data_IF_150091523160
#
_entry.id   IF_150091523160
#
_cell.length_a   1.000
_cell.length_b   1.000
_cell.length_c   1.000
_cell.angle_alpha   90.00
_cell.angle_beta   90.00
_cell.angle_gamma   90.00
#
_symmetry.space_group_name_H-M   'P 1'
#
loop_
_entity.id
_entity.type
_entity.pdbx_description
1 polymer ?
#
# COMPACT_ATOMS: atom_id res chain seq x y z
N UNK A 1 -3.13 -19.60 32.74
CA UNK A 1 -2.88 -19.74 31.60
C UNK A 1 -2.56 -18.20 30.54
N UNK A 2 -1.67 -17.65 31.23
CA UNK A 2 -1.48 -16.42 30.63
C UNK A 2 -1.44 -16.38 28.54
N UNK A 3 -2.65 -15.41 28.30
CA UNK A 3 -2.57 -14.66 27.13
C UNK A 3 -1.75 -13.89 26.80
N UNK A 4 -0.37 -14.04 26.68
CA UNK A 4 0.21 -12.87 26.00
C UNK A 4 -0.41 -12.36 25.11
N UNK A 5 -0.95 -11.13 25.14
CA UNK A 5 -1.62 -9.91 23.66
C UNK A 5 -0.23 -9.59 23.22
N UNK A 6 0.50 -10.49 22.06
CA UNK A 6 1.64 -9.81 21.32
C UNK A 6 0.94 -9.43 20.27
N UNK A 7 1.21 -7.80 20.76
CA UNK A 7 0.74 -6.75 19.41
C UNK A 7 2.24 -6.57 18.82
N UNK A 8 2.32 -6.37 17.36
CA UNK A 8 3.04 -6.74 16.14
C UNK A 8 3.19 -5.24 15.54
N UNK A 9 4.35 -4.49 16.24
CA UNK A 9 4.54 -3.24 15.51
C UNK A 9 5.54 -3.31 14.42
N UNK A 10 5.10 -2.68 13.55
CA UNK A 10 5.94 -2.80 12.48
C UNK A 10 6.14 -1.35 11.55
N UNK A 11 7.44 -0.87 11.49
CA UNK A 11 7.97 0.19 10.79
C UNK A 11 7.53 0.28 9.48
N UNK A 12 6.61 1.31 8.97
CA UNK A 12 6.36 1.77 7.22
C UNK A 12 7.91 2.37 7.09
N UNK A 13 8.71 1.99 6.50
CA UNK A 13 9.89 2.17 5.72
C UNK A 13 9.64 3.77 4.59
N UNK A 14 8.83 4.05 4.64
CA UNK A 14 8.37 5.22 3.96
C UNK A 14 8.94 6.73 4.52
N UNK A 15 8.88 6.89 5.86
CA UNK A 15 9.84 8.08 6.14
C UNK A 15 10.96 7.69 6.92
N UNK A 16 11.47 5.91 6.60
CA UNK A 16 12.84 5.79 6.85
C UNK A 16 14.16 6.15 5.72
N UNK A 17 13.30 6.09 4.25
CA UNK A 17 13.42 6.02 3.08
C UNK A 17 13.92 7.80 2.92
N UNK A 18 12.70 8.44 3.28
CA UNK A 18 12.49 10.04 3.21
C UNK A 18 13.97 9.95 4.45
N UNK A 19 14.23 9.84 5.18
CA UNK A 19 15.37 10.85 6.24
C UNK A 19 16.50 10.19 5.76
N UNK A 20 17.12 8.91 5.39
CA UNK A 20 18.28 8.31 4.44
C UNK A 20 18.68 8.91 3.23
N UNK A 21 17.24 9.23 2.54
CA UNK A 21 17.45 10.19 0.87
C UNK A 21 18.02 11.65 1.38
N UNK A 22 17.34 12.16 3.04
CA UNK A 22 18.19 13.44 3.29
C UNK A 22 19.42 13.59 3.19
N UNK A 23 20.42 12.45 3.80
CA UNK A 23 21.34 11.94 3.56
C UNK A 23 22.20 11.61 2.56
N UNK A 24 21.94 12.60 1.52
CA UNK A 24 23.08 12.44 0.42
C UNK A 24 23.11 10.68 -1.00
N UNK A 25 21.76 9.74 -0.69
CA UNK A 25 21.59 8.71 -1.83
C UNK A 25 20.06 8.32 -2.61
N UNK A 26 20.16 8.72 -3.41
CA UNK A 26 19.27 8.19 -3.96
C UNK A 26 19.46 6.22 -3.65
N UNK A 27 17.96 5.94 -3.45
CA UNK A 27 18.54 4.63 -2.86
C UNK A 27 17.54 3.93 -3.94
N UNK A 28 18.48 3.71 -4.53
CA UNK A 28 18.26 2.45 -5.70
C UNK A 28 18.56 1.21 -5.30
N UNK A 29 17.46 0.18 -6.04
CA UNK A 29 18.26 -1.08 -5.90
C UNK A 29 19.62 -1.56 -6.98
N UNK A 30 20.73 -1.19 -6.09
CA UNK A 30 21.95 -0.66 -6.85
C UNK A 30 22.20 -2.49 -7.47
N UNK A 31 22.83 -2.80 -8.58
CA UNK A 31 23.41 -3.54 -9.49
C UNK A 31 24.22 -4.90 -8.31
N UNK A 32 24.92 -3.90 -7.75
CA UNK A 32 26.22 -4.22 -6.86
C UNK A 32 25.61 -5.26 -5.29
N UNK A 33 25.79 -6.13 -5.13
CA UNK A 33 25.14 -6.98 -4.34
C UNK A 33 25.89 -6.87 -2.67
N UNK A 34 27.04 -6.41 -2.77
CA UNK A 34 27.51 -5.91 -1.28
C UNK A 34 26.59 -4.57 -0.84
N UNK A 35 26.33 -3.23 -1.64
CA UNK A 35 25.68 -2.46 -1.24
C UNK A 35 23.87 -3.00 -1.33
N UNK A 36 23.48 -3.82 -1.91
CA UNK A 36 21.98 -4.57 -1.35
C UNK A 36 22.28 -4.74 -0.23
N UNK A 37 23.25 -5.39 -0.05
CA UNK A 37 22.95 -6.52 1.69
C UNK A 37 23.57 -5.31 2.30
N UNK A 38 23.99 -4.04 2.47
CA UNK A 38 24.82 -3.41 3.40
C UNK A 38 23.22 -2.53 3.90
N UNK A 39 22.54 -2.16 2.18
CA UNK A 39 21.07 -1.70 2.94
C UNK A 39 19.91 -2.45 3.60
N UNK A 40 20.10 -3.56 3.63
CA UNK A 40 19.78 -5.18 3.96
C UNK A 40 19.75 -4.94 5.54
N UNK A 41 21.32 -4.94 5.89
CA UNK A 41 21.84 -4.79 6.87
C UNK A 41 21.75 -3.61 8.21
N UNK A 42 21.34 -2.33 7.68
CA UNK A 42 21.29 -1.09 7.89
C UNK A 42 19.59 -1.30 8.66
N UNK A 43 18.52 -1.70 7.61
CA UNK A 43 16.76 -1.75 7.93
C UNK A 43 16.96 -2.62 9.22
N UNK A 44 17.44 -3.79 8.70
CA UNK A 44 17.80 -4.71 10.30
C UNK A 44 18.42 -4.36 11.92
N UNK A 45 19.47 -3.41 11.55
CA UNK A 45 19.72 -2.62 12.90
C UNK A 45 18.76 -1.65 13.58
N UNK A 46 18.39 -0.75 11.98
CA UNK A 46 17.23 0.16 12.63
C UNK A 46 16.52 -0.38 13.45
N UNK A 47 15.64 -1.55 12.76
CA UNK A 47 14.23 -1.70 13.21
C UNK A 47 14.85 -2.69 14.89
N UNK A 48 15.79 -3.43 14.75
CA UNK A 48 16.26 -3.69 16.27
C UNK A 48 16.68 -2.80 17.44
N UNK A 49 17.20 -1.54 16.95
CA UNK A 49 17.24 -0.28 17.96
C UNK A 49 16.18 0.21 18.07
N UNK A 50 15.06 -0.19 17.57
CA UNK A 50 13.83 0.76 17.83
C UNK A 50 13.00 -0.47 18.28
N UNK A 51 12.70 -1.67 18.83
CA UNK A 51 11.99 -2.97 18.72
C UNK A 51 11.30 -3.54 18.09
N UNK A 52 11.22 -2.90 17.09
CA UNK A 52 10.46 -3.12 16.28
C UNK A 52 10.47 -4.84 15.73
N UNK A 53 9.11 -5.48 15.29
CA UNK A 53 9.55 -6.97 14.44
C UNK A 53 9.21 -7.35 13.29
N UNK A 54 9.22 -6.10 12.56
CA UNK A 54 8.82 -6.29 11.41
C UNK A 54 9.11 -4.60 10.29
N UNK A 55 9.06 -4.74 8.53
CA UNK A 55 9.58 -3.77 7.96
C UNK A 55 8.17 -3.64 7.21
N UNK A 56 7.42 -2.96 6.58
CA UNK A 56 6.88 -2.75 5.33
C UNK A 56 7.34 -1.32 4.64
N UNK A 57 7.86 -1.55 3.48
CA UNK A 57 8.36 -1.21 2.16
C UNK A 57 7.21 -0.46 1.76
N UNK A 58 7.23 0.76 1.30
CA UNK A 58 6.52 1.46 0.41
C UNK A 58 7.20 2.15 -0.82
N UNK A 59 7.78 1.21 -1.86
CA UNK A 59 8.81 1.67 -2.44
C UNK A 59 8.43 1.74 -3.81
N UNK A 60 7.19 1.62 -4.58
CA UNK A 60 6.67 1.51 -5.70
C UNK A 60 7.12 2.18 -6.72
N UNK A 61 7.31 3.08 -6.48
CA UNK A 61 8.23 4.66 -7.37
C UNK A 61 9.41 4.26 -7.84
N UNK A 62 10.18 3.72 -6.86
CA UNK A 62 11.37 3.29 -7.19
C UNK A 62 11.84 1.61 -8.08
N UNK A 63 10.45 1.03 -8.31
CA UNK A 63 10.17 0.00 -8.74
C UNK A 63 9.79 0.01 -10.11
N UNK A 64 10.55 -0.52 -11.32
CA UNK A 64 10.12 -1.17 -12.88
C UNK A 64 10.70 -2.03 -13.29
N UNK A 65 10.50 -2.39 -14.42
CA UNK A 65 11.14 -3.43 -15.52
C UNK A 65 12.37 -3.31 -15.22
N UNK A 66 13.38 -2.20 -15.67
CA UNK A 66 14.81 -2.04 -15.44
C UNK A 66 15.04 -2.62 -14.20
N UNK A 67 14.27 -2.27 -12.75
CA UNK A 67 14.98 -2.44 -11.53
C UNK A 67 14.28 -3.53 -11.02
N UNK A 68 13.16 -4.38 -11.77
CA UNK A 68 13.09 -5.44 -11.29
C UNK A 68 13.39 -6.74 -10.68
N UNK A 69 14.90 -7.11 -11.08
CA UNK A 69 15.57 -8.20 -10.79
C UNK A 69 16.53 -7.54 -9.62
N UNK A 70 16.90 -6.40 -9.13
CA UNK A 70 17.74 -5.69 -8.37
C UNK A 70 16.93 -5.92 -7.25
N UNK A 71 15.50 -5.23 -7.12
CA UNK A 71 14.44 -5.29 -6.55
C UNK A 71 14.12 -6.71 -5.52
N UNK A 72 14.30 -7.63 -6.61
CA UNK A 72 14.17 -9.26 -6.26
C UNK A 72 14.77 -9.44 -5.16
N UNK A 73 16.20 -9.11 -5.83
CA UNK A 73 17.48 -9.51 -5.22
C UNK A 73 17.36 -8.70 -3.99
N UNK A 74 17.04 -7.92 -3.63
CA UNK A 74 16.93 -6.75 -2.19
C UNK A 74 16.00 -7.56 -1.09
N UNK A 75 14.79 -8.28 -2.01
CA UNK A 75 14.05 -9.08 -1.27
C UNK A 75 14.06 -9.81 -0.53
N UNK A 76 14.68 -10.47 -1.41
CA UNK A 76 15.58 -11.86 -0.86
C UNK A 76 16.52 -11.93 0.43
N UNK A 77 17.30 -11.37 0.38
CA UNK A 77 18.72 -10.13 1.30
C UNK A 77 18.05 -9.61 2.55
N UNK A 78 16.72 -8.77 2.25
CA UNK A 78 16.37 -8.74 3.76
C UNK A 78 15.36 -9.35 4.20
N UNK A 79 15.03 -10.46 3.53
CA UNK A 79 14.34 -11.15 4.17
C UNK A 79 14.69 -11.85 5.50
N UNK A 80 16.23 -12.44 4.11
CA UNK A 80 17.14 -13.24 5.05
C UNK A 80 17.74 -12.41 6.28
N UNK A 81 18.26 -11.44 6.15
CA UNK A 81 18.70 -10.70 7.48
C UNK A 81 17.84 -10.48 8.39
N UNK A 82 16.28 -10.24 8.22
CA UNK A 82 15.52 -9.75 8.84
C UNK A 82 15.27 -11.41 10.12
N UNK A 83 15.34 -12.65 9.19
CA UNK A 83 15.18 -13.67 9.99
C UNK A 83 16.67 -14.41 10.68
N UNK A 84 17.43 -13.56 10.53
CA UNK A 84 18.89 -14.24 11.42
C UNK A 84 18.87 -14.83 12.62
N UNK A 85 18.15 -13.75 13.61
CA UNK A 85 18.00 -13.83 15.00
C UNK A 85 16.66 -13.76 15.47
N UNK A 86 15.96 -13.99 14.58
CA UNK A 86 14.35 -14.65 15.06
C UNK A 86 13.80 -15.63 16.41
N UNK A 87 14.02 -14.89 17.58
CA UNK A 87 13.67 -15.76 18.22
C UNK A 87 11.81 -15.93 18.60
N UNK A 88 11.57 -16.68 18.35
CA UNK A 88 10.38 -17.35 18.35
C UNK A 88 9.07 -16.66 17.18
N UNK A 89 8.23 -17.11 17.21
CA UNK A 89 6.94 -17.66 15.51
C UNK A 89 6.95 -16.28 15.40
N UNK A 90 6.69 -15.13 16.06
CA UNK A 90 6.28 -13.53 16.03
C UNK A 90 7.20 -12.71 15.51
N UNK A 91 8.11 -12.81 15.33
CA UNK A 91 9.14 -11.92 15.23
C UNK A 91 10.24 -11.74 13.55
N UNK A 92 9.77 -10.70 13.38
CA UNK A 92 10.56 -9.92 11.66
C UNK A 92 10.10 -10.73 10.27
N UNK A 93 8.94 -9.40 10.56
CA UNK A 93 8.28 -9.61 9.28
C UNK A 93 8.53 -8.57 7.91
N UNK A 94 8.59 -8.85 6.65
CA UNK A 94 8.84 -8.26 5.67
C UNK A 94 7.94 -8.07 4.91
N UNK A 95 6.87 -6.76 4.83
CA UNK A 95 5.84 -6.83 3.93
C UNK A 95 6.41 -5.44 3.29
N UNK A 96 5.31 -5.30 1.79
CA UNK A 96 5.39 -4.74 0.55
C UNK A 96 4.00 -4.05 0.55
N UNK A 97 3.95 -2.29 0.19
CA UNK A 97 2.78 -1.84 0.53
C UNK A 97 2.89 -1.31 -1.25
N UNK A 98 1.44 -2.18 -1.71
CA UNK A 98 1.37 -1.40 -3.27
C UNK A 98 -0.24 -1.04 -3.31
N UNK A 99 -0.31 -0.04 -4.06
CA UNK A 99 -1.74 0.93 -4.75
C UNK A 99 -2.42 -0.31 -5.57
N UNK A 100 -3.68 -0.30 -5.00
CA UNK A 100 -4.26 -1.09 -5.87
C UNK A 100 -4.71 -0.86 -8.00
N UNK A 101 -3.89 0.21 -8.04
CA UNK A 101 -3.97 0.71 -9.30
C UNK A 101 -2.41 0.61 -10.05
N UNK A 102 -1.78 0.15 -9.68
CA UNK A 102 -0.49 -0.80 -10.37
C UNK A 102 -0.45 -1.35 -11.25
N UNK A 103 -0.37 -1.81 -12.20
CA UNK A 103 -0.06 -2.59 -13.72
C UNK A 103 -0.15 -3.47 -13.36
N UNK A 104 -0.13 -4.30 -14.06
CA UNK A 104 0.43 -6.06 -14.45
C UNK A 104 1.20 -6.35 -13.28
N UNK A 105 1.51 -6.70 -12.14
CA UNK A 105 1.96 -6.87 -11.21
C UNK A 105 3.55 -7.61 -11.92
N UNK A 106 3.37 -8.57 -12.41
CA UNK A 106 4.08 -9.20 -13.17
C UNK A 106 5.60 -8.30 -14.30
N UNK A 107 4.76 -7.11 -14.61
CA UNK A 107 5.89 -6.27 -15.17
C UNK A 107 7.23 -5.31 -14.23
N UNK A 108 6.70 -5.12 -13.07
CA UNK A 108 7.27 -4.70 -12.53
C UNK A 108 7.87 -5.32 -11.08
N UNK A 109 7.53 -6.85 -10.80
CA UNK A 109 7.80 -7.44 -9.40
C UNK A 109 8.02 -9.29 -9.77
N UNK A 110 8.70 -9.64 -9.25
CA UNK A 110 9.09 -11.36 -9.22
C UNK A 110 7.93 -11.36 -8.36
N UNK A 111 7.04 -12.07 -8.60
CA UNK A 111 5.90 -12.30 -7.67
C UNK A 111 6.41 -13.47 -7.24
N UNK A 112 6.98 -14.35 -7.38
CA UNK A 112 7.60 -15.86 -6.47
C UNK A 112 8.26 -15.05 -5.45
N UNK A 113 9.09 -13.82 -5.13
CA UNK A 113 9.74 -13.24 -4.29
C UNK A 113 8.60 -12.38 -3.22
N UNK A 114 7.62 -11.85 -3.81
CA UNK A 114 6.26 -11.24 -3.17
C UNK A 114 6.08 -12.67 -2.48
N UNK A 115 5.36 -13.75 -3.11
CA UNK A 115 5.20 -14.83 -2.26
C UNK A 115 5.96 -15.36 -0.79
N UNK A 116 7.10 -14.91 -0.69
CA UNK A 116 8.43 -15.33 0.07
C UNK A 116 7.91 -14.24 1.77
N UNK A 117 7.45 -12.68 1.57
CA UNK A 117 7.10 -11.71 2.15
C UNK A 117 5.89 -12.70 3.00
N UNK A 118 5.74 -11.83 3.94
CA UNK A 118 4.49 -12.11 5.69
C UNK A 118 3.43 -11.62 4.26
N UNK A 119 3.53 -10.43 4.11
CA UNK A 119 2.38 -9.75 3.37
C UNK A 119 2.32 -8.87 2.48
N UNK A 120 1.23 -9.01 1.39
CA UNK A 120 1.27 -7.39 0.94
C UNK A 120 0.25 -7.22 0.71
N UNK A 121 0.66 -5.78 1.08
CA UNK A 121 -0.06 -4.65 2.01
C UNK A 121 -1.13 -3.85 0.42
N UNK A 122 -2.04 -4.62 0.24
CA UNK A 122 -2.92 -3.50 -1.16
C UNK A 122 -3.87 -1.89 -0.59
N UNK A 123 -3.35 -1.16 -1.28
CA UNK A 123 -3.94 -0.11 -0.65
C UNK A 123 -4.73 0.93 -1.53
N UNK A 124 -6.25 0.43 -1.53
CA UNK A 124 -6.99 1.19 -2.96
C UNK A 124 -7.43 2.47 -2.66
N UNK A 125 -6.44 2.99 -2.06
CA UNK A 125 -7.03 5.15 -1.70
C UNK A 125 -6.12 5.69 -3.05
N UNK A 126 -5.27 5.49 -3.66
CA UNK A 126 -4.96 5.83 -5.26
C UNK A 126 -5.81 6.76 -5.84
N UNK A 127 -5.99 8.28 -5.66
CA UNK A 127 -7.07 8.92 -6.51
C UNK A 127 -7.29 8.76 -8.01
N UNK A 128 -8.11 8.51 -8.82
CA UNK A 128 -8.76 8.26 -10.03
C UNK A 128 -8.11 9.27 -11.06
N UNK A 129 -7.92 8.77 -12.51
CA UNK A 129 -7.61 9.60 -13.45
C UNK A 129 -8.65 10.37 -14.16
N UNK A 130 -9.46 11.07 -13.09
CA UNK A 130 -10.63 11.88 -13.59
C UNK A 130 -10.62 12.69 -12.48
N UNK A 131 -10.14 13.95 -12.86
CA UNK A 131 -9.69 14.81 -11.39
C UNK A 131 -11.20 16.04 -11.62
N UNK A 132 -12.00 15.91 -12.70
CA UNK A 132 -13.09 16.82 -13.24
C UNK A 132 -14.51 16.09 -12.79
N UNK A 133 -14.79 14.84 -12.19
CA UNK A 133 -15.45 14.21 -12.47
C UNK A 133 -15.74 13.59 -10.67
N UNK A 134 -17.19 13.32 -10.29
CA UNK A 134 -17.24 12.63 -8.88
C UNK A 134 -16.88 10.76 -9.08
N UNK A 135 -16.17 10.68 -8.09
CA UNK A 135 -15.70 8.81 -7.91
C UNK A 135 -15.99 8.68 -6.66
N UNK A 136 -16.01 6.83 -7.05
CA UNK A 136 -15.85 6.31 -5.62
C UNK A 136 -14.82 6.07 -5.09
N UNK A 137 -14.31 6.00 -3.87
CA UNK A 137 -12.91 6.08 -3.16
C UNK A 137 -13.20 4.26 -3.03
N UNK A 138 -12.17 4.08 -3.23
CA UNK A 138 -11.52 2.41 -2.87
C UNK A 138 -13.04 1.12 -2.77
N UNK A 139 -13.49 1.23 -4.43
CA UNK A 139 -14.75 0.60 -4.85
C UNK A 139 -14.29 -0.60 -4.67
N UNK A 140 -15.26 -1.75 -4.23
CA UNK A 140 -15.21 -2.88 -3.50
C UNK A 140 -15.56 -3.61 -5.13
N UNK A 141 -16.54 -3.39 -5.59
CA UNK A 141 -16.91 -3.35 -7.32
C UNK A 141 -16.52 -2.52 -8.21
N UNK A 142 -16.23 -2.90 -9.46
CA UNK A 142 -16.74 -1.98 -10.30
C UNK A 142 -17.49 -0.84 -10.63
N UNK A 143 -17.81 0.34 -10.59
CA UNK A 143 -18.77 1.45 -11.05
C UNK A 143 -18.76 1.71 -12.39
N UNK A 144 -19.75 1.52 -13.34
CA UNK A 144 -19.51 1.78 -14.67
C UNK A 144 -19.78 3.53 -14.50
N UNK A 145 -18.97 3.81 -14.89
CA UNK A 145 -19.16 6.26 -15.86
C UNK A 145 -19.60 5.93 -16.72
N UNK A 146 -20.13 6.08 -17.52
CA UNK A 146 -20.67 6.70 -19.57
C UNK A 146 -19.21 5.45 -19.73
N UNK A 147 -20.08 4.43 -19.85
CA UNK A 147 -18.84 3.23 -20.91
C UNK A 147 -17.37 3.18 -20.47
N UNK A 148 -16.93 3.70 -19.22
CA UNK A 148 -15.59 3.37 -18.42
C UNK A 148 -15.79 2.17 -17.50
N UNK A 149 -15.13 1.08 -17.44
CA UNK A 149 -15.25 0.33 -16.61
C UNK A 149 -13.94 0.80 -15.13
N UNK A 150 -14.06 1.47 -14.10
CA UNK A 150 -13.27 2.02 -13.36
C UNK A 150 -12.50 0.60 -12.53
N UNK A 151 -11.43 0.70 -11.94
CA UNK A 151 -10.70 -0.27 -11.47
C UNK A 151 -11.44 -0.20 -10.15
N UNK A 152 -11.41 -1.49 -10.07
CA UNK A 152 -12.03 -1.75 -8.12
C UNK A 152 -11.15 -3.13 -7.12
N UNK A 153 -10.97 -2.98 -6.36
CA UNK A 153 -10.44 -3.85 -5.16
C UNK A 153 -10.34 -5.31 -5.59
N UNK A 154 -12.02 -5.73 -6.16
CA UNK A 154 -11.93 -7.40 -6.99
C UNK A 154 -11.30 -7.34 -7.96
N UNK A 155 -11.05 -6.70 -9.07
CA UNK A 155 -10.41 -6.90 -10.51
C UNK A 155 -9.06 -6.91 -10.17
N UNK A 156 -8.42 -6.04 -8.99
CA UNK A 156 -6.86 -5.83 -8.81
C UNK A 156 -6.61 -7.23 -8.02
N UNK A 157 -7.30 -7.73 -6.79
CA UNK A 157 -7.16 -9.01 -6.70
C UNK A 157 -7.05 -10.19 -7.52
N UNK A 158 -7.67 -9.91 -8.47
CA UNK A 158 -7.96 -10.97 -9.52
C UNK A 158 -7.01 -11.17 -10.12
N UNK A 159 -6.62 -9.28 -10.57
CA UNK A 159 -4.84 -9.60 -11.40
C UNK A 159 -3.86 -9.99 -10.98
N UNK A 160 -4.20 -9.98 -9.93
CA UNK A 160 -2.82 -9.92 -8.83
C UNK A 160 -2.59 -11.59 -8.22
N UNK A 161 -4.11 -12.19 -8.74
CA UNK A 161 -4.10 -13.65 -8.51
C UNK A 161 -3.43 -14.58 -9.94
N UNK A 162 -4.15 -14.11 -10.90
CA UNK A 162 -3.72 -14.02 -12.40
C UNK A 162 -2.19 -14.02 -12.72
N UNK A 163 -1.03 -13.31 -12.02
CA UNK A 163 -0.36 -12.85 -11.84
C UNK A 163 1.03 -13.96 -10.77
N UNK A 164 0.30 -14.71 -10.24
CA UNK A 164 0.55 -15.86 -9.65
C UNK A 164 0.52 -15.03 -7.73
N UNK A 165 0.05 -14.22 -7.22
CA UNK A 165 0.42 -13.77 -5.70
C UNK A 165 -0.71 -14.31 -5.23
N UNK A 166 -0.17 -15.60 -4.08
CA UNK A 166 -0.93 -16.35 -3.47
C UNK A 166 -1.82 -15.18 -2.67
N UNK A 167 -3.36 -15.64 -2.82
CA UNK A 167 -4.28 -15.11 -1.49
C UNK A 167 -4.11 -14.63 -0.32
N UNK A 168 -3.65 -15.66 0.27
CA UNK A 168 -3.14 -16.07 1.69
C UNK A 168 -2.33 -14.73 1.93
N UNK A 169 -1.15 -13.70 0.94
CA UNK A 169 -0.60 -12.97 0.92
C UNK A 169 -0.97 -11.72 0.63
N UNK A 170 -2.33 -11.47 0.53
CA UNK A 170 -2.70 -10.37 -0.16
C UNK A 170 -3.36 -9.54 1.80
N UNK A 171 -2.91 -8.83 1.76
CA UNK A 171 -4.06 -8.13 3.22
C UNK A 171 -4.59 -7.00 2.75
N UNK A 172 -5.59 -7.08 2.51
CA UNK A 172 -6.40 -5.69 2.16
C UNK A 172 -6.57 -4.45 3.10
N UNK A 173 -6.13 -3.66 2.67
CA UNK A 173 -6.10 -2.34 3.31
C UNK A 173 -7.68 -1.45 3.60
N UNK A 174 -8.50 -1.38 4.71
CA UNK A 174 -9.71 -1.13 4.57
C UNK A 174 -9.24 0.90 5.20
N UNK A 175 -10.23 1.66 4.53
CA UNK A 175 -9.98 2.66 5.22
C UNK A 175 -10.81 3.07 6.06
N UNK A 176 -10.47 4.06 7.09
CA UNK A 176 -11.58 4.65 7.95
C UNK A 176 -11.50 6.15 7.51
N UNK A 177 -11.47 6.23 6.36
CA UNK A 177 -11.82 7.71 5.85
C UNK A 177 -12.54 7.93 4.51
N UNK A 178 -13.03 8.83 4.14
CA UNK A 178 -13.82 9.18 2.91
C UNK A 178 -13.03 10.19 1.78
N UNK A 179 -13.50 10.33 1.10
CA UNK A 179 -13.54 11.29 -0.09
C UNK A 179 -14.74 12.57 -0.35
N UNK A 180 -14.54 13.72 -0.30
CA UNK A 180 -15.71 14.85 -0.64
C UNK A 180 -14.82 15.30 -1.20
N UNK A 181 -16.42 15.19 -2.45
CA UNK A 181 -16.07 16.32 -3.58
C UNK A 181 -17.34 17.45 -3.81
N UNK A 182 -17.09 18.14 -4.22
CA UNK A 182 -17.68 19.54 -4.32
C UNK A 182 -19.02 18.92 -5.98
N UNK A 183 -19.99 19.06 -5.63
CA UNK A 183 -20.67 18.67 -7.26
C UNK A 183 -20.89 20.31 -7.72
N UNK A 184 -20.39 20.35 -9.26
CA UNK A 184 -20.81 21.84 -9.79
C UNK A 184 -22.01 22.18 -10.38
N UNK A 185 -22.98 21.44 -9.99
CA UNK A 185 -24.58 21.27 -9.50
C UNK A 185 -25.31 20.45 -8.47
N UNK A 186 -25.51 20.96 -7.84
CA UNK A 186 -26.14 20.11 -6.14
C UNK A 186 -27.22 18.92 -6.77
N UNK A 187 -28.15 19.45 -7.75
CA UNK A 187 -29.00 18.35 -7.79
C UNK A 187 -28.58 17.75 -8.95
N UNK A 188 -27.32 17.10 -9.54
CA UNK A 188 -26.71 16.15 -10.84
C UNK A 188 -25.77 15.13 -9.88
N UNK A 189 -26.16 14.67 -8.61
CA UNK A 189 -25.90 13.92 -7.73
C UNK A 189 -25.26 12.59 -8.14
N UNK A 190 -24.50 12.09 -8.40
CA UNK A 190 -23.81 10.50 -8.61
C UNK A 190 -22.20 10.70 -9.66
N UNK A 191 -22.34 9.01 -9.15
CA UNK A 191 -20.61 9.24 -9.63
C UNK A 191 -20.42 9.24 -11.50
N UNK A 192 -19.53 10.08 -11.35
CA UNK A 192 -19.42 10.36 -13.06
C UNK A 192 -19.45 11.51 -13.80
N UNK A 193 -20.36 12.44 -12.17
CA UNK A 193 -21.21 13.81 -12.35
C UNK A 193 -19.86 14.55 -11.92
N UNK A 194 -19.95 16.19 -12.92
CA UNK A 194 -18.79 17.03 -12.81
C UNK A 194 -18.85 17.68 -11.18
N UNK A 195 -17.44 17.81 -10.72
CA UNK A 195 -17.06 18.52 -9.42
C UNK A 195 -16.17 19.36 -9.64
N UNK A 196 -15.98 20.36 -8.77
CA UNK A 196 -14.66 20.69 -8.62
C UNK A 196 -13.45 20.01 -8.81
N UNK A 197 -12.14 20.51 -9.21
CA UNK A 197 -10.70 19.71 -9.04
C UNK A 197 -10.46 19.16 -7.50
N UNK A 198 -10.55 19.61 -6.43
CA UNK A 198 -10.45 19.38 -5.18
C UNK A 198 -11.02 18.95 -4.49
N UNK A 199 -10.71 17.52 -3.72
CA UNK A 199 -11.70 16.49 -2.80
C UNK A 199 -10.70 17.14 -1.45
N UNK A 200 -11.81 16.69 -0.30
CA UNK A 200 -11.36 16.82 1.06
C UNK A 200 -11.41 15.43 1.28
N UNK A 201 -10.29 14.96 2.15
CA UNK A 201 -10.45 14.14 2.74
C UNK A 201 -11.39 14.19 4.26
N UNK A 202 -12.56 13.25 4.64
CA UNK A 202 -13.30 13.08 5.66
C UNK A 202 -13.28 11.84 6.68
N UNK A 203 -13.23 12.18 7.99
CA UNK A 203 -13.17 10.77 8.74
C UNK A 203 -14.13 10.37 8.95
N UNK A 204 -14.54 9.40 9.47
CA UNK A 204 -15.94 8.19 9.57
C UNK A 204 -16.43 9.23 10.78
N UNK A 205 -16.01 9.53 11.99
CA UNK A 205 -16.72 10.10 12.65
C UNK A 205 -17.11 11.69 12.31
N UNK A 206 -16.50 12.28 11.43
CA UNK A 206 -17.30 13.80 10.75
C UNK A 206 -18.60 13.67 9.51
N UNK A 207 -18.48 12.63 8.87
CA UNK A 207 -19.56 11.53 8.09
C UNK A 207 -20.73 11.29 8.89
N UNK A 208 -20.60 10.61 10.41
CA UNK A 208 -21.28 9.96 10.72
C UNK A 208 -22.29 11.77 11.72
N UNK A 209 -21.27 12.65 12.01
CA UNK A 209 -21.69 13.46 12.52
C UNK A 209 -23.11 14.50 11.17
N UNK A 210 -22.43 14.86 10.08
CA UNK A 210 -23.51 15.33 8.93
C UNK A 210 -24.42 14.63 9.06
N UNK A 211 -24.80 12.85 8.85
CA UNK A 211 -25.84 12.25 8.47
C UNK A 211 -26.76 12.61 9.66
N UNK A 212 -26.31 13.06 11.01
CA UNK A 212 -26.77 13.26 12.22
C UNK A 212 -27.59 14.43 12.18
N UNK A 213 -27.06 15.47 11.99
CA UNK A 213 -27.31 16.98 11.43
C UNK A 213 -28.48 16.64 9.99
N UNK A 214 -28.29 16.35 9.22
CA UNK A 214 -29.36 16.02 8.10
C UNK A 214 -30.49 15.20 8.28
N UNK A 215 -30.53 14.13 9.25
CA UNK A 215 -31.33 13.47 9.96
C UNK A 215 -32.19 14.55 10.69
N UNK A 216 -32.24 15.20 11.61
CA UNK A 216 -33.13 16.21 12.29
C UNK A 216 -33.46 17.34 11.62
N UNK A 217 -33.27 17.66 10.58
CA UNK A 217 -33.61 19.14 9.90
C UNK A 217 -34.86 18.62 9.24
N UNK A 218 -35.51 17.60 9.20
CA UNK A 218 -36.75 17.04 8.29
C UNK A 218 -37.91 17.18 9.84
#
# INVERSE_FOLDING_TARGET
MDREEFAQMMLSAAAYLMNIAEQSMRITFDRDRAKRLKLAGSIRSFIDRLAFNGVELRCAHLVSKATKLQFAHFLRLLNKEMKKNATGECGNTVSLRLSAYHENLRTAYDVMVLNTLHHIVLEPFTVPLLPDAAFAHSPLFTVDVDDAKTTSIDSTVRNWEESGLMRSKILLQVPSYGMEQLLLNSSDHGVGKPTEREYAIIGQAEVVTRQQIGVNSF
#
